data_IF_924152358218
#
_entry.id   IF_924152358218
#
_cell.length_a   1.000
_cell.length_b   1.000
_cell.length_c   1.000
_cell.angle_alpha   90.00
_cell.angle_beta   90.00
_cell.angle_gamma   90.00
#
_symmetry.space_group_name_H-M   'P 1'
#
loop_
_entity.id
_entity.type
_entity.pdbx_description
1 polymer ?
#
# COMPACT_ATOMS: atom_id res chain seq x y z
N UNK A 1 -9.17 12.09 33.74
CA UNK A 1 -9.38 12.06 32.35
C UNK A 1 -10.80 12.92 32.11
N UNK A 2 -10.63 13.97 31.64
CA UNK A 2 -12.40 14.69 31.53
C UNK A 2 -12.96 14.31 30.56
N UNK A 3 -15.06 13.86 30.56
CA UNK A 3 -15.00 13.47 29.74
C UNK A 3 -15.61 14.76 28.85
N UNK A 4 -14.80 14.37 27.60
CA UNK A 4 -14.94 15.06 26.34
C UNK A 4 -15.93 14.63 25.48
N UNK A 5 -16.65 13.73 26.18
CA UNK A 5 -17.78 13.84 25.51
C UNK A 5 -19.04 14.49 25.84
N UNK A 6 -18.95 15.56 26.76
CA UNK A 6 -20.24 16.52 27.21
C UNK A 6 -20.10 17.52 26.95
N UNK A 7 -18.94 18.47 26.19
CA UNK A 7 -18.84 19.69 25.65
C UNK A 7 -19.21 19.58 23.96
N UNK A 8 -20.14 20.29 23.54
CA UNK A 8 -20.29 20.10 22.47
C UNK A 8 -19.19 20.83 21.22
N UNK A 9 -18.76 21.95 21.66
CA UNK A 9 -17.76 22.71 21.25
C UNK A 9 -15.99 21.93 20.96
N UNK A 10 -16.01 21.40 22.23
CA UNK A 10 -14.60 20.07 22.28
C UNK A 10 -14.77 19.45 21.30
N UNK A 11 -16.65 18.70 21.27
CA UNK A 11 -16.68 17.90 19.96
C UNK A 11 -16.66 18.59 18.39
N UNK A 12 -17.01 19.62 18.30
CA UNK A 12 -17.09 20.68 17.59
C UNK A 12 -15.26 20.89 16.75
N UNK A 13 -14.81 21.16 17.74
CA UNK A 13 -13.08 21.27 17.70
C UNK A 13 -12.71 19.93 16.72
N UNK A 14 -13.24 18.71 17.63
CA UNK A 14 -12.21 17.37 17.05
C UNK A 14 -13.07 16.89 15.19
N UNK A 15 -14.31 17.60 15.04
CA UNK A 15 -14.66 17.56 13.85
C UNK A 15 -13.92 18.44 12.37
N UNK A 16 -14.04 19.40 13.44
CA UNK A 16 -12.69 20.62 12.37
C UNK A 16 -11.76 19.99 11.89
N UNK A 17 -11.20 19.10 13.07
CA UNK A 17 -9.64 18.56 13.30
C UNK A 17 -9.69 17.81 12.46
N UNK A 18 -10.56 16.37 12.26
CA UNK A 18 -10.44 15.76 11.51
C UNK A 18 -10.87 16.10 10.12
N UNK A 19 -11.59 16.68 9.68
CA UNK A 19 -11.95 17.17 8.23
C UNK A 19 -10.33 18.20 7.85
N UNK A 20 -9.68 19.08 8.47
CA UNK A 20 -8.60 19.08 8.24
C UNK A 20 -7.78 18.41 7.97
N UNK A 21 -7.88 16.50 8.57
CA UNK A 21 -6.61 15.93 8.41
C UNK A 21 -7.19 14.89 7.38
N UNK A 22 -8.76 14.59 6.96
CA UNK A 22 -8.82 14.14 5.90
C UNK A 22 -8.46 14.75 4.60
N UNK A 23 -8.48 16.15 4.39
CA UNK A 23 -8.24 16.69 3.45
C UNK A 23 -6.32 17.03 2.95
N UNK A 24 -6.17 17.01 3.80
CA UNK A 24 -4.38 16.71 4.23
C UNK A 24 -4.13 15.03 3.76
N UNK A 25 -4.84 14.32 3.51
CA UNK A 25 -4.85 12.72 3.70
C UNK A 25 -5.26 12.73 1.55
N UNK A 26 -4.87 13.80 0.90
CA UNK A 26 -5.00 13.61 -0.06
C UNK A 26 -3.58 13.19 -0.76
N UNK A 27 -3.60 11.63 -1.60
CA UNK A 27 -2.42 11.26 -1.39
C UNK A 27 -1.80 11.73 -2.63
N UNK A 28 -0.70 12.29 -2.77
CA UNK A 28 0.33 12.85 -3.65
C UNK A 28 -0.05 12.54 -5.07
N UNK A 29 0.01 12.71 -5.86
CA UNK A 29 -0.10 11.86 -7.35
C UNK A 29 1.28 10.56 -7.71
N UNK A 30 2.41 11.34 -7.01
CA UNK A 30 3.48 10.50 -6.57
C UNK A 30 3.91 9.36 -5.95
N UNK A 31 2.86 9.25 -4.87
CA UNK A 31 2.69 7.68 -4.09
C UNK A 31 2.09 7.12 -4.70
N UNK A 32 1.34 7.07 -5.59
CA UNK A 32 0.50 6.00 -6.22
C UNK A 32 1.40 5.36 -7.72
N UNK A 33 2.60 6.20 -8.26
CA UNK A 33 3.28 5.67 -8.91
C UNK A 33 4.67 5.03 -8.22
N UNK A 34 5.07 5.80 -6.91
CA UNK A 34 6.00 4.56 -6.17
C UNK A 34 5.46 3.69 -6.27
N UNK A 35 4.54 3.22 -5.80
CA UNK A 35 3.99 1.70 -5.07
C UNK A 35 3.90 0.94 -6.44
N UNK A 36 3.28 1.75 -7.53
CA UNK A 36 2.91 0.85 -8.93
C UNK A 36 4.94 0.32 -8.83
N UNK A 37 6.00 1.06 -9.19
CA UNK A 37 7.03 0.93 -9.34
C UNK A 37 7.39 0.04 -8.34
N UNK A 38 7.27 -0.21 -6.85
CA UNK A 38 7.43 -1.34 -5.78
C UNK A 38 6.81 -2.46 -6.62
N UNK A 39 5.42 -2.68 -6.82
CA UNK A 39 4.91 -3.80 -7.39
C UNK A 39 5.71 -4.62 -8.00
N UNK A 40 6.36 -3.43 -9.32
CA UNK A 40 6.75 -3.76 -10.49
C UNK A 40 8.01 -4.69 -10.19
N UNK A 41 8.70 -3.67 -9.00
CA UNK A 41 9.69 -4.71 -8.94
C UNK A 41 10.05 -6.09 -8.02
N UNK A 42 8.88 -6.21 -7.05
CA UNK A 42 8.71 -7.30 -6.95
C UNK A 42 8.48 -8.50 -7.60
N UNK A 43 7.30 -8.10 -8.39
CA UNK A 43 7.19 -9.07 -9.79
C UNK A 43 7.75 -9.24 -10.52
N UNK A 44 9.19 -8.23 -10.80
CA UNK A 44 10.45 -8.45 -11.63
C UNK A 44 11.34 -9.70 -10.99
N UNK A 45 11.01 -9.93 -9.38
CA UNK A 45 11.77 -11.00 -9.41
C UNK A 45 12.15 -12.25 -9.63
N UNK A 46 10.72 -13.41 -9.84
CA UNK A 46 10.78 -14.59 -10.94
C UNK A 46 11.41 -14.00 -11.97
N UNK A 47 11.64 -13.02 -12.79
CA UNK A 47 12.08 -12.57 -14.26
C UNK A 47 13.79 -12.78 -14.02
N UNK A 48 14.14 -11.75 -12.64
CA UNK A 48 15.59 -11.76 -12.30
C UNK A 48 16.02 -13.22 -12.33
N UNK A 49 15.17 -13.75 -11.72
CA UNK A 49 16.24 -15.42 -11.14
C UNK A 49 16.04 -16.35 -12.04
N UNK A 50 15.71 -16.13 -12.79
CA UNK A 50 15.43 -16.99 -14.24
C UNK A 50 16.77 -16.62 -15.30
N UNK A 51 16.69 -15.50 -15.61
CA UNK A 51 17.49 -14.71 -16.66
C UNK A 51 19.07 -14.00 -16.26
N UNK A 52 19.11 -13.71 -15.37
CA UNK A 52 20.62 -12.86 -14.72
C UNK A 52 21.07 -14.31 -14.39
N UNK A 53 21.93 -14.65 -14.50
CA UNK A 53 23.48 -15.28 -14.51
C UNK A 53 23.11 -15.73 -12.65
N UNK A 54 23.24 -16.53 -12.29
CA UNK A 54 23.24 -17.40 -11.08
C UNK A 54 23.97 -16.93 -9.95
N UNK A 55 24.67 -16.27 -10.29
CA UNK A 55 25.30 -14.91 -9.23
C UNK A 55 24.83 -13.41 -9.02
N UNK A 56 23.63 -13.01 -9.47
CA UNK A 56 23.03 -12.06 -9.08
C UNK A 56 22.08 -12.62 -8.39
N UNK A 57 22.44 -12.61 -6.88
CA UNK A 57 21.37 -12.85 -5.72
C UNK A 57 20.14 -11.78 -5.55
N UNK A 58 19.00 -12.58 -5.56
CA UNK A 58 17.63 -11.34 -5.58
C UNK A 58 17.22 -10.48 -4.54
N UNK A 59 18.62 -10.42 -4.05
CA UNK A 59 18.60 -9.22 -2.73
C UNK A 59 18.77 -7.73 -2.80
N UNK A 60 19.50 -7.82 -4.59
CA UNK A 60 19.99 -6.39 -4.62
C UNK A 60 18.14 -5.60 -5.61
N UNK A 61 17.39 -6.24 -6.01
CA UNK A 61 15.85 -5.77 -6.66
C UNK A 61 15.06 -5.63 -5.33
N UNK A 62 15.20 -6.97 -4.29
CA UNK A 62 14.12 -6.88 -2.79
C UNK A 62 14.68 -4.93 -2.03
N UNK A 63 16.34 -5.11 -2.02
CA UNK A 63 16.72 -3.61 -1.34
C UNK A 63 16.03 -2.75 -1.99
N UNK A 64 16.46 -2.52 -3.39
CA UNK A 64 15.93 -1.70 -4.01
C UNK A 64 14.30 -1.31 -3.42
N UNK A 65 13.61 -2.47 -3.90
CA UNK A 65 12.01 -2.41 -3.69
C UNK A 65 11.80 -1.81 -1.64
N UNK A 66 12.60 -2.23 -1.11
CA UNK A 66 12.81 -1.89 0.11
C UNK A 66 12.72 0.00 0.37
N UNK A 67 14.25 0.22 -0.10
CA UNK A 67 14.27 1.43 0.00
C UNK A 67 13.65 2.00 -0.59
N UNK A 68 12.83 2.07 -1.86
CA UNK A 68 11.70 2.96 -2.21
C UNK A 68 10.37 2.76 -1.29
N UNK A 69 10.09 1.93 -0.70
CA UNK A 69 8.89 1.84 0.46
C UNK A 69 9.47 2.72 1.14
N UNK A 70 10.70 2.94 1.48
CA UNK A 70 11.25 3.77 2.91
C UNK A 70 11.21 5.07 2.25
N UNK A 71 11.42 5.07 1.06
CA UNK A 71 11.15 6.90 0.97
C UNK A 71 9.89 7.39 0.21
N UNK A 72 8.93 6.45 -0.11
CA UNK A 72 7.58 6.31 0.12
C UNK A 72 7.57 7.41 1.13
N UNK A 73 7.39 6.20 2.56
CA UNK A 73 6.82 6.34 3.32
C UNK A 73 7.37 7.80 4.64
N UNK A 74 9.01 8.03 3.57
CA UNK A 74 9.78 8.94 4.50
C UNK A 74 8.94 10.39 3.36
N UNK A 75 9.15 10.52 2.49
CA UNK A 75 8.13 11.02 1.80
C UNK A 75 6.53 11.69 1.83
N UNK A 76 5.76 10.40 2.32
CA UNK A 76 4.42 10.76 2.67
C UNK A 76 4.42 11.29 4.06
N UNK A 77 5.50 10.86 5.05
CA UNK A 77 5.39 11.20 6.74
C UNK A 77 5.87 12.98 6.78
N UNK A 78 6.92 13.45 5.64
CA UNK A 78 7.22 14.81 5.27
C UNK A 78 6.41 15.89 4.84
N UNK A 79 5.44 15.03 3.78
CA UNK A 79 4.56 16.03 2.86
C UNK A 79 3.12 16.29 3.65
N UNK A 80 2.84 15.27 4.26
CA UNK A 80 1.55 14.98 4.96
C UNK A 80 1.37 15.32 6.58
N UNK A 81 2.65 15.66 7.51
CA UNK A 81 2.92 15.40 8.70
C UNK A 81 2.11 14.05 9.03
N UNK A 82 2.04 13.06 8.98
CA UNK A 82 1.40 12.15 9.32
C UNK A 82 2.13 10.54 8.88
N UNK A 83 2.56 10.09 10.25
CA UNK A 83 3.16 8.60 10.21
C UNK A 83 1.87 7.46 9.87
N UNK A 84 1.47 7.13 8.39
CA UNK A 84 0.55 6.48 7.85
C UNK A 84 1.19 4.78 8.13
N UNK A 85 2.69 4.90 7.89
CA UNK A 85 2.82 3.38 7.67
C UNK A 85 2.98 2.62 9.04
N UNK A 86 3.40 3.30 9.93
CA UNK A 86 3.38 2.20 11.32
C UNK A 86 1.57 1.80 12.03
N UNK A 87 0.87 2.93 11.56
CA UNK A 87 -0.65 2.95 12.30
C UNK A 87 -1.59 1.98 11.44
N UNK A 88 -1.10 1.71 10.33
CA UNK A 88 -1.55 0.79 9.11
C UNK A 88 -1.53 -0.59 9.90
N UNK A 89 -0.74 -1.18 9.71
CA UNK A 89 -0.60 -2.66 10.45
C UNK A 89 -0.93 -2.66 11.79
N UNK A 90 -1.19 -1.46 13.29
CA UNK A 90 -1.57 -1.56 13.96
C UNK A 90 -3.45 -0.79 14.47
N UNK A 91 -4.07 -0.89 13.04
CA UNK A 91 -5.82 -0.24 12.80
C UNK A 91 -6.13 -1.98 12.67
N UNK A 92 -6.67 -2.01 13.39
CA UNK A 92 -7.77 -3.76 13.28
C UNK A 92 -8.52 -4.05 12.53
N UNK A 93 -8.88 -2.53 11.47
CA UNK A 93 -10.03 -2.69 10.51
C UNK A 93 -8.97 -2.62 9.00
N UNK A 94 -7.53 -2.62 9.23
CA UNK A 94 -6.75 -2.69 7.83
C UNK A 94 -6.03 -3.88 7.30
N UNK A 95 -6.35 -4.77 9.00
CA UNK A 95 -5.71 -6.58 8.74
C UNK A 95 -6.29 -7.12 7.44
N UNK A 96 -7.81 -7.32 7.09
CA UNK A 96 -8.05 -7.69 5.75
C UNK A 96 -7.98 -6.96 4.80
N UNK A 97 -7.98 -6.78 4.64
CA UNK A 97 -6.91 -6.11 3.40
C UNK A 97 -5.63 -5.90 2.65
N UNK A 98 -4.64 -5.74 3.98
CA UNK A 98 -3.40 -6.58 4.12
C UNK A 98 -3.27 -8.08 3.98
N UNK A 99 -4.14 -8.77 4.26
CA UNK A 99 -4.03 -10.31 4.08
C UNK A 99 -4.11 -10.51 3.18
N UNK A 100 -5.68 -9.89 2.30
CA UNK A 100 -5.84 -9.86 0.98
C UNK A 100 -4.89 -9.34 -0.17
N UNK A 101 -4.04 -8.51 0.02
CA UNK A 101 -3.13 -7.94 -0.80
C UNK A 101 -2.05 -8.70 -0.61
N UNK A 102 -1.61 -9.27 0.60
CA UNK A 102 -0.58 -10.25 0.82
C UNK A 102 -0.53 -11.53 -0.24
N UNK A 103 -2.00 -12.04 -0.06
CA UNK A 103 -2.51 -12.96 -0.60
C UNK A 103 -2.91 -13.03 -2.27
N UNK A 104 -3.27 -12.05 -2.48
CA UNK A 104 -3.29 -12.03 -4.56
C UNK A 104 -1.70 -11.73 -4.68
N UNK A 105 -1.18 -10.83 -4.11
CA UNK A 105 0.83 -11.24 -4.17
C UNK A 105 1.47 -12.33 -4.25
N UNK A 106 0.95 -13.32 -3.51
CA UNK A 106 1.47 -14.55 -3.39
C UNK A 106 0.51 -15.39 -4.89
N UNK A 107 -0.23 -15.47 -4.93
CA UNK A 107 -0.51 -15.89 -5.75
C UNK A 107 -0.52 -15.45 -7.10
N UNK A 108 -0.24 -14.29 -7.27
CA UNK A 108 0.29 -13.82 -8.65
C UNK A 108 1.63 -14.11 -8.91
N UNK A 109 2.67 -14.27 -8.34
CA UNK A 109 4.13 -14.68 -8.40
C UNK A 109 3.95 -16.29 -8.01
N UNK A 110 3.12 -16.91 -7.67
CA UNK A 110 3.18 -18.52 -7.82
C UNK A 110 2.84 -18.86 -9.70
N UNK A 111 1.54 -17.60 -9.78
CA UNK A 111 1.08 -17.78 -11.30
C UNK A 111 1.81 -17.63 -12.20
N UNK A 112 2.68 -16.43 -12.09
CA UNK A 112 4.16 -16.09 -12.94
C UNK A 112 5.28 -17.11 -12.75
N UNK A 113 5.87 -17.76 -12.04
CA UNK A 113 6.69 -18.98 -11.90
C UNK A 113 6.20 -20.26 -12.46
N UNK A 114 5.07 -20.63 -12.43
CA UNK A 114 4.49 -21.61 -13.51
C UNK A 114 4.28 -21.38 -14.79
N UNK A 115 3.87 -20.39 -15.12
CA UNK A 115 4.06 -19.30 -16.64
C UNK A 115 5.40 -19.45 -17.17
N UNK A 116 6.34 -18.87 -16.50
CA UNK A 116 7.65 -18.76 -17.04
C UNK A 116 8.54 -20.55 -17.08
N UNK A 117 8.11 -20.74 -16.28
CA UNK A 117 8.53 -22.39 -16.40
C UNK A 117 7.55 -23.39 -17.42
N UNK A 118 6.73 -22.66 -17.68
CA UNK A 118 5.76 -23.27 -19.15
C UNK A 118 6.50 -22.44 -20.29
N UNK A 119 7.15 -21.60 -20.34
CA UNK A 119 7.62 -20.75 -21.51
C UNK A 119 6.73 -19.31 -22.09
N UNK A 120 5.76 -19.48 -20.85
CA UNK A 120 4.65 -18.16 -21.33
C UNK A 120 4.96 -17.11 -21.19
N UNK A 121 6.03 -16.36 -21.69
CA UNK A 121 6.77 -14.94 -20.76
C UNK A 121 5.62 -14.03 -21.24
N UNK A 122 4.61 -13.97 -21.97
CA UNK A 122 3.85 -13.21 -22.50
C UNK A 122 2.79 -12.65 -21.36
N UNK A 123 2.05 -14.42 -21.12
CA UNK A 123 1.02 -14.34 -19.75
C UNK A 123 1.75 -14.31 -18.67
N UNK A 124 3.02 -14.39 -18.75
CA UNK A 124 3.36 -14.17 -16.79
C UNK A 124 3.76 -12.32 -16.97
N UNK A 125 4.40 -11.78 -17.79
CA UNK A 125 3.90 -10.13 -18.24
C UNK A 125 2.38 -9.67 -17.83
N UNK A 126 1.71 -10.51 -18.40
CA UNK A 126 0.07 -9.82 -18.13
C UNK A 126 -0.21 -10.37 -16.88
N UNK A 127 0.02 -11.55 -16.55
CA UNK A 127 -0.48 -11.60 -14.79
C UNK A 127 0.50 -10.54 -13.80
N UNK A 128 1.29 -10.12 -14.14
CA UNK A 128 2.03 -9.52 -13.51
C UNK A 128 1.45 -7.77 -13.66
N UNK A 129 1.44 -7.27 -14.68
CA UNK A 129 0.66 -5.92 -15.05
C UNK A 129 -1.16 -6.11 -14.25
N UNK A 130 -1.95 -7.19 -14.44
CA UNK A 130 -2.83 -7.56 -13.80
C UNK A 130 -3.16 -7.05 -12.53
N UNK A 131 -1.76 -8.05 -11.89
CA UNK A 131 -1.59 -8.01 -10.54
C UNK A 131 -1.24 -6.69 -9.46
N UNK A 132 0.07 -5.90 -10.46
CA UNK A 132 0.27 -4.74 -10.27
C UNK A 132 -1.05 -3.26 -10.23
N UNK A 133 -2.19 -3.61 -11.10
CA UNK A 133 -3.47 -2.36 -11.28
C UNK A 133 -3.99 -2.94 -10.30
N UNK A 134 -4.75 -4.47 -9.99
CA UNK A 134 -5.08 -4.78 -8.71
C UNK A 134 -4.87 -4.56 -7.63
N UNK A 135 -3.58 -4.21 -7.31
CA UNK A 135 -2.90 -3.67 -5.95
C UNK A 135 -3.08 -2.09 -5.54
N UNK A 136 -2.78 -1.58 -6.68
CA UNK A 136 -2.87 -0.15 -6.83
C UNK A 136 -4.75 0.50 -6.79
N UNK A 137 -5.61 -0.61 -7.64
CA UNK A 137 -7.05 -0.41 -6.67
C UNK A 137 -7.31 -0.80 -5.32
N UNK A 138 -6.67 -1.74 -4.95
CA UNK A 138 -6.68 -1.97 -3.61
C UNK A 138 -6.38 -0.90 -2.53
N UNK A 139 -5.44 -0.51 -3.16
CA UNK A 139 -5.04 0.38 -2.29
C UNK A 139 -5.36 2.00 -2.38
N UNK A 140 -6.19 1.82 -3.56
CA UNK A 140 -7.11 3.42 -3.88
C UNK A 140 -8.35 3.08 -2.85
N UNK A 141 -8.76 2.12 -2.92
CA UNK A 141 -10.35 1.63 -2.35
C UNK A 141 -9.91 2.01 -0.55
N UNK A 142 -8.65 1.53 -0.28
CA UNK A 142 -8.44 1.67 0.87
C UNK A 142 -8.16 2.80 1.64
N UNK A 143 -7.54 3.58 1.13
CA UNK A 143 -7.27 5.43 1.47
C UNK A 143 -8.37 6.04 1.19
N UNK A 144 -9.33 5.73 0.41
CA UNK A 144 -11.45 6.57 -0.01
C UNK A 144 -11.96 5.91 1.52
N UNK A 145 -11.82 4.31 2.28
CA UNK A 145 -12.29 4.00 3.10
C UNK A 145 -11.54 5.25 4.49
N UNK A 146 -10.93 4.89 4.09
CA UNK A 146 -9.85 5.77 5.49
C UNK A 146 -10.44 6.87 5.59
N UNK A 147 -10.48 7.99 4.54
CA UNK A 147 -10.96 9.12 3.90
C UNK A 147 -12.58 9.20 4.58
N UNK A 148 -12.79 8.62 4.26
CA UNK A 148 -14.52 8.04 4.44
C UNK A 148 -15.11 7.67 6.43
N UNK A 149 -14.03 7.04 6.89
CA UNK A 149 -14.53 6.85 7.96
C UNK A 149 -13.69 8.07 8.72
N UNK A 150 -12.88 8.88 8.67
CA UNK A 150 -12.53 10.07 9.32
C UNK A 150 -13.56 11.01 8.98
N UNK A 151 -14.32 11.22 7.85
CA UNK A 151 -15.26 12.04 7.65
C UNK A 151 -16.50 11.67 8.31
N UNK A 152 -16.77 10.59 8.24
CA UNK A 152 -17.76 10.33 9.08
C UNK A 152 -17.85 10.05 10.79
N UNK A 153 -17.02 10.17 11.32
CA UNK A 153 -16.38 9.87 12.57
C UNK A 153 -16.23 8.73 13.27
N UNK A 154 -16.68 8.00 12.62
CA UNK A 154 -17.07 6.75 12.77
C UNK A 154 -15.57 5.94 13.13
N UNK A 155 -14.81 5.92 14.15
CA UNK A 155 -14.18 5.06 14.77
C UNK A 155 -15.12 4.17 15.06
N UNK A 156 -14.81 2.89 14.49
CA UNK A 156 -15.82 2.12 15.27
C UNK A 156 -15.51 2.19 17.00
N UNK A 157 -16.68 1.60 17.47
CA UNK A 157 -16.82 1.41 18.83
C UNK A 157 -16.03 -0.24 18.57
#
# INVERSE_FOLDING_TARGET
MRDVAGDPAALERLRVQRSRLADRMRPPWWYMSGFAVVWALIFACPFSARFLPQGVRIWPVLVAALAVICLLQWGLARATGIAVATRSLRDRSGRPAAIATIGLSIAALAAEALLIDRSLLVAAIAVAALAVVAELIGLRTRLRAIRRTLRTGGGTA
#
